data_IF_792234644056
#
_entry.id   IF_792234644056
#
_cell.length_a   1.000
_cell.length_b   1.000
_cell.length_c   1.000
_cell.angle_alpha   90.00
_cell.angle_beta   90.00
_cell.angle_gamma   90.00
#
_symmetry.space_group_name_H-M   'P 1'
#
loop_
_entity.id
_entity.type
_entity.pdbx_description
1 polymer ?
#
# COMPACT_ATOMS: atom_id res chain seq x y z
N UNK A 1 36.96 12.02 27.03
CA UNK A 1 36.02 10.97 26.19
C UNK A 1 34.69 11.76 26.52
N UNK A 2 33.96 13.02 25.24
CA UNK A 2 33.00 12.71 25.15
C UNK A 2 31.79 11.58 24.77
N UNK A 3 31.26 11.21 25.79
CA UNK A 3 30.12 10.50 25.92
C UNK A 3 28.94 11.09 24.50
N UNK A 4 29.06 10.62 23.31
CA UNK A 4 27.94 10.65 22.50
C UNK A 4 26.68 9.83 22.92
N UNK A 5 26.21 11.09 23.35
CA UNK A 5 24.41 11.09 23.62
C UNK A 5 23.64 10.85 22.53
N UNK A 6 23.97 9.34 21.90
CA UNK A 6 22.60 9.30 20.85
C UNK A 6 20.73 9.95 21.25
N UNK A 7 20.36 10.61 20.71
CA UNK A 7 19.49 11.58 20.82
C UNK A 7 18.64 10.51 20.42
N UNK A 8 17.62 9.19 21.08
CA UNK A 8 16.80 8.38 21.16
C UNK A 8 15.58 9.40 19.98
N UNK A 9 15.39 8.91 18.94
CA UNK A 9 14.65 9.80 17.79
C UNK A 9 12.89 9.69 18.72
N UNK A 10 12.37 10.62 18.90
CA UNK A 10 11.02 10.19 19.71
C UNK A 10 10.29 9.66 18.44
N UNK A 11 9.88 8.28 19.12
CA UNK A 11 9.08 7.18 18.09
C UNK A 11 7.16 7.55 18.66
N UNK A 12 6.75 7.62 17.24
CA UNK A 12 4.90 8.00 17.74
C UNK A 12 4.36 6.53 17.55
N UNK A 13 3.69 6.52 18.65
CA UNK A 13 2.49 5.80 18.47
C UNK A 13 1.44 5.57 17.61
N UNK A 14 0.54 4.43 17.22
CA UNK A 14 -0.83 4.69 16.84
C UNK A 14 -1.88 5.55 18.03
N UNK A 15 -1.57 5.40 18.93
CA UNK A 15 -1.97 6.35 20.00
C UNK A 15 -1.60 7.86 19.59
N UNK A 16 -0.31 8.19 19.63
CA UNK A 16 -0.18 9.42 19.51
C UNK A 16 -0.66 10.06 18.58
N UNK A 17 -0.56 9.24 17.08
CA UNK A 17 -1.13 9.56 16.01
C UNK A 17 -2.55 9.70 16.27
N UNK A 18 -3.10 8.82 16.50
CA UNK A 18 -5.01 9.30 17.15
C UNK A 18 -5.08 10.84 17.92
N UNK A 19 -3.96 11.50 18.38
CA UNK A 19 -4.62 12.51 18.85
C UNK A 19 -3.52 14.15 18.06
N UNK A 20 -3.09 13.56 16.49
CA UNK A 20 -3.02 14.71 16.21
C UNK A 20 -4.25 15.44 15.47
N UNK A 21 -4.31 16.57 15.20
CA UNK A 21 -5.09 17.72 15.59
C UNK A 21 -5.01 18.37 14.05
N UNK A 22 -3.87 18.58 13.21
CA UNK A 22 -3.44 18.94 11.97
C UNK A 22 -4.66 18.36 11.06
N UNK A 23 -4.91 19.08 9.56
CA UNK A 23 -5.43 18.33 8.78
C UNK A 23 -4.45 17.42 7.91
N UNK A 24 -3.62 17.21 8.11
CA UNK A 24 -2.33 16.07 7.41
C UNK A 24 -2.64 14.77 7.25
N UNK A 25 -2.98 14.44 6.55
CA UNK A 25 -2.21 12.59 5.89
C UNK A 25 -1.00 12.32 6.60
N UNK A 26 -0.43 11.41 7.45
CA UNK A 26 0.23 11.17 7.64
C UNK A 26 0.70 9.32 7.79
N UNK A 27 1.57 8.57 7.64
CA UNK A 27 1.72 7.29 7.87
C UNK A 27 2.82 7.11 8.94
N UNK A 28 2.91 5.79 9.39
CA UNK A 28 4.25 5.94 10.60
C UNK A 28 4.53 4.60 10.19
N UNK A 29 5.78 4.52 10.00
CA UNK A 29 7.09 3.74 9.60
C UNK A 29 7.67 3.79 11.08
N UNK A 30 8.13 2.51 11.48
CA UNK A 30 8.51 2.22 12.83
C UNK A 30 8.57 3.11 13.83
N UNK A 31 7.25 4.15 13.73
CA UNK A 31 7.14 5.47 14.69
C UNK A 31 7.94 6.29 14.30
N UNK A 32 8.11 6.54 12.82
CA UNK A 32 8.62 7.57 12.00
C UNK A 32 7.56 8.59 11.48
N UNK A 33 7.47 9.46 11.53
CA UNK A 33 6.57 9.99 10.50
C UNK A 33 6.63 10.51 8.99
N UNK A 34 5.66 10.46 8.22
CA UNK A 34 5.71 10.65 6.94
C UNK A 34 4.33 11.06 6.44
N UNK A 35 4.75 12.26 5.81
CA UNK A 35 3.38 13.34 5.19
C UNK A 35 3.38 12.57 4.01
N UNK A 36 2.13 12.49 3.30
CA UNK A 36 1.26 11.75 2.46
C UNK A 36 0.76 12.99 1.47
N UNK A 37 1.67 14.28 1.60
CA UNK A 37 1.17 15.16 0.66
C UNK A 37 2.23 15.24 -0.27
N UNK A 38 1.69 15.41 -1.87
CA UNK A 38 0.59 16.26 -2.33
C UNK A 38 -0.71 15.03 -2.50
N UNK A 39 -1.44 15.91 -3.08
CA UNK A 39 -2.89 14.96 -3.44
C UNK A 39 -2.54 14.21 -4.56
N UNK A 40 -3.28 13.38 -5.12
CA UNK A 40 -2.71 12.30 -5.49
C UNK A 40 -3.15 12.70 -6.98
N UNK A 41 -2.36 12.73 -8.66
CA UNK A 41 -2.83 12.88 -9.29
C UNK A 41 -4.07 12.46 -10.47
N UNK A 42 -4.62 13.08 -11.38
CA UNK A 42 -5.56 12.91 -11.82
C UNK A 42 -5.24 11.40 -12.93
N UNK A 43 -4.24 11.28 -13.13
CA UNK A 43 -4.17 9.35 -13.35
C UNK A 43 -3.79 8.36 -12.56
N UNK A 44 -3.65 8.70 -11.82
CA UNK A 44 -3.10 7.79 -10.10
C UNK A 44 -4.70 7.22 -9.70
N UNK A 45 -5.60 8.57 -9.68
CA UNK A 45 -6.86 8.33 -9.29
C UNK A 45 -7.51 7.99 -10.42
N UNK A 46 -7.62 7.34 -11.77
CA UNK A 46 -8.03 7.01 -12.13
C UNK A 46 -7.98 5.51 -12.46
N UNK A 47 -6.21 5.05 -12.50
CA UNK A 47 -5.66 4.05 -12.02
C UNK A 47 -6.30 3.44 -10.91
N UNK A 48 -6.44 4.29 -9.71
CA UNK A 48 -7.11 3.46 -8.18
C UNK A 48 -8.40 3.13 -8.32
N UNK A 49 -9.08 3.74 -9.31
CA UNK A 49 -10.91 3.48 -9.82
C UNK A 49 -10.55 2.38 -10.64
N UNK A 50 -10.09 2.32 -11.48
CA UNK A 50 -10.18 1.45 -12.95
C UNK A 50 -9.91 -0.22 -11.74
N UNK A 51 -8.73 0.04 -11.15
CA UNK A 51 -8.21 -1.29 -10.29
C UNK A 51 -9.37 -1.74 -9.26
N UNK A 52 -9.82 -0.55 -8.39
CA UNK A 52 -10.32 -0.78 -7.16
C UNK A 52 -12.40 -1.68 -8.26
N UNK A 53 -12.72 -1.29 -9.51
CA UNK A 53 -13.66 -1.58 -9.70
C UNK A 53 -13.53 -3.08 -10.35
N UNK A 54 -11.95 -3.39 -10.56
CA UNK A 54 -12.21 -5.12 -10.85
C UNK A 54 -12.13 -5.88 -9.98
N UNK A 55 -10.91 -5.32 -8.99
CA UNK A 55 -11.00 -6.19 -7.75
C UNK A 55 -12.30 -6.80 -7.29
N UNK A 56 -13.34 -5.57 -6.83
CA UNK A 56 -14.42 -5.57 -6.17
C UNK A 56 -15.12 -6.68 -6.98
N UNK A 57 -15.70 -6.54 -8.20
CA UNK A 57 -16.22 -7.36 -9.07
C UNK A 57 -15.67 -8.47 -9.25
N UNK A 58 -14.20 -9.06 -8.64
CA UNK A 58 -14.22 -10.34 -8.68
C UNK A 58 -14.13 -10.87 -7.07
N UNK A 59 -14.77 -10.21 -6.43
CA UNK A 59 -14.56 -10.82 -4.67
C UNK A 59 -15.82 -9.95 -4.17
N UNK A 60 -17.02 -10.01 -5.71
CA UNK A 60 -18.28 -9.41 -4.73
C UNK A 60 -19.09 -10.74 -4.46
N UNK A 61 -18.98 -12.10 -4.55
CA UNK A 61 -19.20 -13.46 -4.27
C UNK A 61 -18.41 -13.85 -3.02
N UNK A 62 -17.26 -13.45 -2.70
CA UNK A 62 -16.13 -13.83 -1.76
C UNK A 62 -16.35 -13.66 -0.52
N UNK A 63 -15.44 -14.26 0.49
CA UNK A 63 -15.25 -13.64 1.63
C UNK A 63 -14.14 -12.49 1.98
N UNK A 64 -13.52 -11.68 0.77
CA UNK A 64 -12.54 -10.81 0.68
C UNK A 64 -13.29 -9.48 0.55
N UNK A 65 -12.78 -8.52 1.01
CA UNK A 65 -12.90 -7.03 0.75
C UNK A 65 -11.98 -6.21 0.16
N UNK A 66 -12.31 -5.01 -0.59
CA UNK A 66 -11.32 -4.32 -1.18
C UNK A 66 -11.70 -3.21 -0.58
N UNK A 67 -10.35 -2.41 -0.31
CA UNK A 67 -10.56 -1.15 0.54
C UNK A 67 -9.70 -0.08 -0.26
N UNK A 68 -10.21 0.76 -0.93
CA UNK A 68 -8.96 2.06 -1.34
C UNK A 68 -8.72 2.93 -0.20
N UNK A 69 -7.33 4.05 -0.47
CA UNK A 69 -7.33 4.77 0.29
C UNK A 69 -8.19 5.61 0.38
N UNK A 70 -8.00 7.00 1.55
CA UNK A 70 -7.87 6.35 2.97
C UNK A 70 -8.29 5.61 3.66
N UNK A 71 -7.61 4.44 4.01
CA UNK A 71 -7.44 3.27 5.03
C UNK A 71 -6.75 2.69 5.17
N UNK A 72 -6.80 2.70 7.21
CA UNK A 72 -5.60 2.49 7.96
C UNK A 72 -5.49 1.08 7.88
N UNK A 73 -3.88 0.82 7.92
CA UNK A 73 -3.36 -0.56 8.11
C UNK A 73 -2.41 -0.35 8.64
N UNK A 74 -2.67 -0.80 10.10
CA UNK A 74 -2.16 -1.17 11.53
C UNK A 74 -1.22 -2.01 11.31
N UNK A 75 -0.11 -2.22 11.52
CA UNK A 75 0.53 -3.49 11.28
C UNK A 75 1.68 -3.46 12.81
N UNK A 76 1.25 -4.22 13.59
CA UNK A 76 1.48 -4.57 15.19
C UNK A 76 2.67 -6.00 15.03
N UNK A 77 3.84 -5.53 15.69
CA UNK A 77 4.77 -6.03 15.72
C UNK A 77 4.55 -7.80 16.49
N UNK A 78 3.32 -7.93 17.53
CA UNK A 78 2.87 -8.71 17.82
C UNK A 78 1.12 -8.74 17.81
N UNK A 79 0.43 -9.47 17.88
CA UNK A 79 -0.80 -9.81 17.46
C UNK A 79 -1.61 -9.03 18.62
N UNK A 80 -1.50 -9.30 19.84
CA UNK A 80 -1.93 -8.18 21.02
C UNK A 80 -1.86 -7.11 21.38
N UNK A 81 -1.00 -6.34 20.53
CA UNK A 81 -0.72 -5.40 20.67
C UNK A 81 -1.38 -4.30 20.58
N UNK A 82 -1.59 -3.05 22.12
CA UNK A 82 -2.00 -2.28 22.36
C UNK A 82 -1.84 -0.84 21.46
N UNK A 83 -2.57 0.21 21.40
CA UNK A 83 -2.48 1.47 20.47
C UNK A 83 -1.34 2.19 20.84
N UNK A 84 -0.52 1.95 22.13
CA UNK A 84 0.48 2.61 22.48
C UNK A 84 1.85 1.69 21.94
N UNK A 85 1.42 0.35 21.50
CA UNK A 85 2.84 -0.65 21.63
C UNK A 85 2.82 -0.40 19.46
N UNK A 86 1.55 -0.38 18.92
CA UNK A 86 1.77 0.07 17.53
C UNK A 86 2.46 0.97 16.75
N UNK A 87 3.54 1.09 16.35
CA UNK A 87 4.24 1.56 16.14
C UNK A 87 4.55 2.16 14.02
N UNK A 88 3.67 0.84 13.60
CA UNK A 88 3.38 1.37 12.02
C UNK A 88 1.82 1.35 12.07
N UNK A 89 1.57 2.05 11.07
CA UNK A 89 0.59 2.58 10.32
C UNK A 89 0.65 3.19 8.78
N UNK A 90 0.39 2.44 7.76
CA UNK A 90 0.53 3.20 6.65
C UNK A 90 -1.12 3.10 5.91
N UNK A 91 -1.10 3.74 4.76
CA UNK A 91 -2.45 4.26 4.10
C UNK A 91 -1.97 3.77 2.19
N UNK A 92 -2.15 2.51 2.46
CA UNK A 92 -1.83 2.30 1.01
C UNK A 92 -3.26 2.79 -0.09
N UNK A 93 -2.60 2.70 -1.05
CA UNK A 93 -3.44 3.01 -2.32
C UNK A 93 -4.79 2.15 -2.10
N UNK A 94 -4.28 0.85 -2.20
CA UNK A 94 -5.31 -0.04 -2.10
C UNK A 94 -5.30 -1.85 -1.73
N UNK A 95 -5.78 -2.28 -0.69
CA UNK A 95 -5.90 -3.50 0.56
C UNK A 95 -6.87 -4.40 0.06
N UNK A 96 -6.78 -5.74 0.08
CA UNK A 96 -7.36 -6.79 -0.02
C UNK A 96 -7.35 -7.53 1.20
N UNK A 97 -8.72 -7.51 2.35
CA UNK A 97 -8.91 -8.18 3.68
C UNK A 97 -9.03 -9.56 3.10
N UNK A 98 -9.40 -10.70 3.49
CA UNK A 98 -9.83 -11.97 3.27
C UNK A 98 -10.03 -12.45 4.95
N UNK A 99 -9.14 -12.00 5.87
CA UNK A 99 -9.99 -12.62 7.27
C UNK A 99 -10.43 -11.21 8.11
N UNK A 100 -12.13 -11.21 8.00
CA UNK A 100 -12.83 -10.21 8.59
C UNK A 100 -11.87 -9.76 10.16
N UNK A 101 -11.82 -10.79 10.47
CA UNK A 101 -11.13 -10.68 12.47
C UNK A 101 -10.16 -9.44 12.12
N UNK A 102 -9.23 -9.50 11.65
CA UNK A 102 -8.46 -7.99 11.01
C UNK A 102 -9.30 -6.88 11.04
N UNK A 103 -10.52 -6.66 10.82
CA UNK A 103 -11.33 -5.67 10.24
C UNK A 103 -11.85 -5.24 11.21
N UNK A 104 -11.82 -3.48 11.91
CA UNK A 104 -12.62 -2.58 13.01
C UNK A 104 -13.07 -1.55 12.35
N UNK A 105 -13.71 -1.40 13.23
CA UNK A 105 -14.06 0.52 12.37
C UNK A 105 -13.11 1.42 12.35
N UNK A 106 -11.65 1.09 12.54
CA UNK A 106 -10.68 1.95 12.60
C UNK A 106 -9.88 1.50 11.25
N UNK A 107 -10.11 0.19 10.70
CA UNK A 107 -9.58 -0.13 9.64
C UNK A 107 -8.92 -1.22 9.38
N UNK A 108 -8.16 -1.58 9.37
CA UNK A 108 -7.08 -2.95 9.25
C UNK A 108 -5.60 -3.40 10.26
N UNK A 109 -6.16 -3.99 11.38
CA UNK A 109 -5.41 -4.77 12.31
C UNK A 109 -4.06 -6.23 11.96
N UNK A 110 -2.71 -5.92 11.46
CA UNK A 110 -2.64 -6.54 10.85
C UNK A 110 -2.48 -6.63 9.26
N UNK A 111 -1.49 -7.62 9.00
CA UNK A 111 -1.34 -7.60 7.21
C UNK A 111 -2.00 -8.08 6.37
N UNK A 112 -2.87 -6.91 5.42
CA UNK A 112 -3.76 -7.48 4.28
C UNK A 112 -3.13 -8.79 3.70
N UNK A 113 -4.34 -9.31 2.79
CA UNK A 113 -3.31 -10.12 1.99
C UNK A 113 -3.03 -9.57 0.42
N UNK A 114 -3.23 -9.01 -0.02
CA UNK A 114 -2.89 -7.96 -1.09
C UNK A 114 -2.44 -6.38 -0.53
N UNK A 115 -1.10 -5.61 -0.88
CA UNK A 115 -1.40 -4.41 -1.05
C UNK A 115 -1.46 -4.13 -2.28
N UNK A 116 -1.76 -3.07 -2.78
CA UNK A 116 -1.16 -2.00 -4.13
C UNK A 116 -0.92 -0.60 -3.72
N UNK A 117 -0.02 -0.40 -4.50
CA UNK A 117 0.40 1.19 -4.22
C UNK A 117 1.11 1.66 -5.74
N UNK A 118 0.06 2.51 -5.77
CA UNK A 118 0.51 3.06 -7.46
C UNK A 118 1.49 4.41 -7.57
N UNK A 119 2.60 4.27 -7.76
CA UNK A 119 3.98 5.04 -7.86
C UNK A 119 3.53 6.28 -8.36
N UNK A 120 4.07 7.32 -7.66
CA UNK A 120 3.97 9.16 -8.17
C UNK A 120 5.64 9.34 -7.95
N UNK A 121 5.92 10.51 -8.45
CA UNK A 121 6.96 10.60 -8.63
C UNK A 121 8.01 11.25 -7.11
N UNK A 122 6.65 11.63 -5.96
CA UNK A 122 7.32 11.66 -5.15
C UNK A 122 7.24 10.14 -3.64
N UNK A 123 6.35 9.75 -3.78
CA UNK A 123 6.69 8.44 -3.39
C UNK A 123 7.16 7.19 -3.57
N UNK A 124 7.66 7.07 -5.04
CA UNK A 124 7.94 5.94 -5.43
C UNK A 124 9.65 5.42 -4.49
N UNK A 125 9.80 6.39 -4.06
CA UNK A 125 11.23 5.51 -3.58
C UNK A 125 11.22 5.02 -2.45
N UNK A 126 9.96 5.65 -1.72
CA UNK A 126 9.68 5.21 -0.31
C UNK A 126 8.72 3.55 -0.34
N UNK A 127 7.88 3.71 -1.28
CA UNK A 127 7.45 2.78 -1.79
C UNK A 127 8.03 1.30 -2.49
N UNK A 128 9.08 1.51 -3.14
CA UNK A 128 9.95 0.27 -3.52
C UNK A 128 11.31 0.02 -2.57
N UNK A 129 10.91 0.84 -1.46
CA UNK A 129 12.36 0.23 -0.71
C UNK A 129 11.70 0.18 0.56
N UNK A 130 11.10 1.30 1.34
CA UNK A 130 10.87 1.52 2.77
C UNK A 130 9.46 0.45 2.44
N UNK A 131 8.23 0.94 2.49
CA UNK A 131 6.90 0.11 2.30
C UNK A 131 7.62 -1.40 1.72
N UNK A 132 7.99 -1.69 0.89
CA UNK A 132 8.37 -3.51 0.07
C UNK A 132 8.89 -4.28 1.08
N UNK A 133 10.07 -3.60 1.98
CA UNK A 133 10.60 -4.43 3.13
C UNK A 133 9.47 -4.66 4.26
N UNK A 134 8.86 -3.48 4.75
CA UNK A 134 7.86 -3.01 5.36
C UNK A 134 6.99 -4.30 5.11
N UNK A 135 6.27 -4.97 4.28
CA UNK A 135 5.38 -5.30 3.98
C UNK A 135 6.17 -6.56 3.86
N UNK A 136 7.12 -7.37 3.50
CA UNK A 136 7.90 -8.36 3.98
C UNK A 136 7.61 -8.77 4.99
N UNK A 137 8.37 -7.67 5.74
CA UNK A 137 8.37 -8.08 7.53
C UNK A 137 6.99 -8.31 8.40
N UNK A 138 6.38 -7.81 7.68
CA UNK A 138 4.79 -7.76 8.13
C UNK A 138 4.36 -9.52 7.11
N UNK A 139 4.90 -10.18 6.13
CA UNK A 139 3.94 -10.76 5.55
C UNK A 139 3.06 -11.01 4.92
N UNK A 140 2.91 -9.76 4.40
CA UNK A 140 2.14 -9.35 2.91
C UNK A 140 1.94 -10.27 1.89
N UNK A 141 1.01 -11.07 1.63
CA UNK A 141 1.46 -12.66 0.84
C UNK A 141 1.56 -12.11 -1.08
N UNK A 142 1.11 -10.94 -0.96
CA UNK A 142 1.53 -10.36 -2.67
C UNK A 142 1.17 -8.71 -2.21
N UNK A 143 2.36 -7.81 -2.99
CA UNK A 143 2.27 -6.40 -2.86
C UNK A 143 2.75 -6.32 -4.28
N UNK A 144 1.63 -5.06 -4.92
CA UNK A 144 1.68 -4.51 -6.36
C UNK A 144 2.43 -3.25 -6.32
N UNK A 145 3.19 -2.53 -7.12
CA UNK A 145 4.13 -1.39 -7.43
C UNK A 145 3.34 -1.02 -8.80
N UNK A 146 2.17 -0.53 -8.77
CA UNK A 146 1.80 0.24 -10.72
C UNK A 146 2.95 1.37 -10.43
N UNK A 147 2.94 1.06 -11.82
CA UNK A 147 3.76 2.34 -12.34
C UNK A 147 3.11 3.00 -13.59
N UNK A 148 2.55 4.40 -13.15
CA UNK A 148 1.55 4.91 -14.75
C UNK A 148 2.14 5.00 -15.35
N UNK A 149 3.81 5.98 -15.38
CA UNK A 149 3.94 6.55 -16.38
C UNK A 149 4.39 5.62 -17.47
N UNK A 150 5.04 4.48 -16.79
CA UNK A 150 5.97 3.52 -17.52
C UNK A 150 5.07 2.60 -18.27
N UNK A 151 3.23 2.39 -17.39
CA UNK A 151 2.58 1.43 -17.64
C UNK A 151 2.90 0.04 -17.42
N UNK A 152 3.62 -0.25 -15.86
CA UNK A 152 4.27 -1.55 -15.99
C UNK A 152 3.65 -1.34 -14.32
N UNK A 153 3.57 -2.99 -13.73
CA UNK A 153 3.18 -3.48 -12.34
C UNK A 153 4.44 -4.64 -12.04
N UNK A 154 4.59 -4.06 -11.13
CA UNK A 154 5.35 -5.11 -10.61
C UNK A 154 4.83 -6.22 -9.06
N UNK A 155 5.24 -7.24 -9.31
CA UNK A 155 4.49 -8.07 -8.48
C UNK A 155 5.67 -8.83 -7.61
N UNK A 156 5.25 -8.79 -6.59
CA UNK A 156 6.11 -9.35 -5.12
C UNK A 156 5.36 -10.58 -4.61
N UNK A 157 5.50 -11.57 -4.41
CA UNK A 157 5.31 -12.86 -4.07
C UNK A 157 5.15 -13.32 -2.90
N UNK A 158 5.50 -13.53 -1.31
CA UNK A 158 5.56 -14.00 -0.61
C UNK A 158 6.09 -15.55 -0.84
N UNK A 159 7.21 -16.01 0.32
CA UNK A 159 7.45 -17.61 -0.35
C UNK A 159 7.34 -18.48 1.49
N UNK A 160 7.08 -19.58 1.01
CA UNK A 160 7.19 -20.25 2.99
C UNK A 160 8.48 -19.48 3.11
N UNK A 161 9.42 -19.03 3.41
CA UNK A 161 10.72 -18.53 4.05
C UNK A 161 10.08 -17.14 4.51
N UNK A 162 9.23 -16.71 4.30
CA UNK A 162 8.54 -15.14 4.52
C UNK A 162 9.47 -14.32 3.97
N UNK A 163 9.94 -14.78 2.78
CA UNK A 163 10.71 -13.48 2.08
C UNK A 163 9.83 -13.39 0.23
N UNK A 164 10.51 -12.37 0.30
CA UNK A 164 9.54 -12.22 -1.52
C UNK A 164 10.64 -12.67 -2.55
N UNK A 165 9.52 -13.52 -3.62
CA UNK A 165 10.11 -13.53 -4.41
C UNK A 165 10.79 -12.60 -5.52
N UNK A 166 11.60 -12.46 -6.15
CA UNK A 166 12.16 -11.80 -7.30
C UNK A 166 10.53 -11.02 -7.81
N UNK A 167 10.87 -9.80 -7.87
CA UNK A 167 10.02 -9.23 -8.59
C UNK A 167 9.38 -9.61 -9.74
N UNK A 168 7.84 -10.03 -10.14
CA UNK A 168 7.66 -10.79 -11.30
C UNK A 168 6.86 -9.02 -12.34
N UNK A 169 7.64 -8.91 -13.40
CA UNK A 169 7.40 -7.42 -14.01
C UNK A 169 6.30 -7.85 -15.11
N UNK A 170 4.89 -6.89 -15.02
CA UNK A 170 3.97 -6.88 -16.33
C UNK A 170 4.19 -5.43 -17.22
N UNK A 171 3.81 -5.83 -18.50
CA UNK A 171 4.01 -4.54 -19.02
C UNK A 171 3.07 -4.24 -20.15
N UNK A 172 2.22 -3.09 -20.82
CA UNK A 172 1.76 -2.89 -21.92
C UNK A 172 0.28 -4.01 -21.96
N UNK A 173 1.11 -5.12 -22.37
CA UNK A 173 -0.62 -6.03 -23.23
C UNK A 173 -0.50 -7.65 -22.06
N UNK A 174 0.60 -7.58 -21.14
CA UNK A 174 0.51 -8.40 -20.09
C UNK A 174 -1.08 -8.41 -19.44
N UNK A 175 -0.91 -9.81 -18.79
CA UNK A 175 -2.06 -9.46 -18.02
C UNK A 175 -1.86 -10.13 -16.44
N UNK A 176 -1.94 -9.20 -15.91
CA UNK A 176 -1.43 -9.52 -14.28
C UNK A 176 -2.27 -10.47 -13.13
N UNK A 177 -1.87 -11.50 -12.99
CA UNK A 177 -2.82 -12.23 -12.33
C UNK A 177 -2.45 -12.49 -10.41
N UNK A 178 -3.51 -12.41 -9.68
CA UNK A 178 -3.21 -12.69 -8.05
C UNK A 178 -3.47 -13.85 -8.04
N UNK A 179 -2.46 -14.41 -7.27
CA UNK A 179 -2.45 -16.03 -6.22
C UNK A 179 -3.14 -15.70 -5.16
N UNK A 180 -3.18 -14.57 -4.57
CA UNK A 180 -3.83 -14.38 -3.09
C UNK A 180 -6.06 -14.00 -3.43
N UNK A 181 -6.24 -14.17 -4.95
CA UNK A 181 -7.57 -13.28 -4.79
C UNK A 181 -7.43 -14.54 -6.08
N UNK A 182 -8.47 -15.40 -6.04
CA UNK A 182 -8.70 -16.32 -7.29
C UNK A 182 -9.23 -15.97 -8.25
N UNK A 183 -8.89 -15.81 -9.77
CA UNK A 183 -9.48 -15.38 -10.51
C UNK A 183 -9.53 -13.97 -10.97
N UNK A 184 -8.70 -13.60 -9.94
CA UNK A 184 -8.31 -11.94 -10.38
C UNK A 184 -7.62 -11.96 -11.76
N UNK A 185 -8.17 -11.17 -12.30
CA UNK A 185 -7.24 -10.94 -13.95
C UNK A 185 -7.35 -9.49 -14.05
N UNK A 186 -5.72 -8.94 -14.47
CA UNK A 186 -6.38 -7.62 -14.73
C UNK A 186 -5.03 -7.00 -15.97
N UNK A 187 -5.85 -6.94 -16.99
CA UNK A 187 -5.48 -6.89 -18.13
C UNK A 187 -4.73 -5.36 -18.44
N UNK A 188 -3.45 -5.47 -18.49
CA UNK A 188 -2.89 -3.89 -18.39
C UNK A 188 -3.03 -3.10 -20.00
N UNK A 189 -3.13 -3.34 -21.36
CA UNK A 189 -4.08 -2.87 -22.07
C UNK A 189 -5.45 -2.28 -21.60
N UNK A 190 -5.95 -2.56 -20.91
CA UNK A 190 -7.39 -1.99 -20.28
C UNK A 190 -7.25 -1.12 -19.15
N UNK A 191 -6.28 -1.14 -18.34
CA UNK A 191 -6.41 -0.47 -17.30
C UNK A 191 -5.11 0.95 -17.44
N UNK A 192 -4.41 0.52 -18.85
CA UNK A 192 -3.61 1.98 -18.90
C UNK A 192 -4.03 2.42 -20.44
N UNK A 193 -5.35 2.12 -20.99
CA UNK A 193 -5.61 2.08 -22.22
C UNK A 193 -6.35 3.68 -22.12
N UNK A 194 -5.81 4.33 -21.41
CA UNK A 194 -6.34 5.72 -21.65
C UNK A 194 -5.85 6.87 -22.73
N UNK A 195 -6.51 7.80 -22.82
CA UNK A 195 -5.92 8.66 -24.21
C UNK A 195 -4.68 9.48 -23.42
N UNK A 196 -3.52 9.94 -24.15
CA UNK A 196 -2.38 10.22 -23.41
C UNK A 196 -3.03 12.03 -22.90
N UNK A 197 -2.24 12.25 -22.03
CA UNK A 197 -2.65 14.03 -21.29
C UNK A 197 -2.54 14.36 -22.70
N UNK A 198 -2.74 15.84 -22.64
CA UNK A 198 -2.76 16.82 -23.55
C UNK A 198 -1.60 17.48 -23.10
N UNK A 199 -0.36 17.98 -24.14
CA UNK A 199 0.76 18.07 -23.92
C UNK A 199 0.27 19.64 -23.15
N UNK A 200 1.24 19.25 -21.42
CA UNK A 200 0.81 20.49 -20.80
C UNK A 200 1.56 21.40 -21.24
N UNK A 201 0.57 22.96 -21.58
CA UNK A 201 1.12 23.92 -22.66
C UNK A 201 1.65 24.92 -20.87
N UNK A 202 3.46 24.57 -21.31
CA UNK A 202 4.07 25.33 -20.08
C UNK A 202 4.05 27.17 -20.92
N UNK A 203 2.89 27.57 -19.76
CA UNK A 203 2.88 28.81 -19.00
C UNK A 203 3.60 29.32 -18.24
#
# INVERSE_FOLDING_TARGET
MGTLVSRERERFSYSDYCKWTDDGRWELIDGVEYDMSPAPSRIHQKISGELFVRIYNVLKERQCDVYAAPFDVRLPEYAEASDEEIFTLVQPDMVVVCDESKLDERGCMGAPDLVIEILSPYTAGKDMKIKRDLYEQHAVREYWLVHPTDKTVMVYRLKQDKQYAKAEIYADQDIVKSTVIEGCRIDLTDLFGFPPEPASSKH
#
